data_IF_191764152447
#
_entry.id   IF_191764152447
#
_cell.length_a   1.000
_cell.length_b   1.000
_cell.length_c   1.000
_cell.angle_alpha   90.00
_cell.angle_beta   90.00
_cell.angle_gamma   90.00
#
_symmetry.space_group_name_H-M   'P 1'
#
loop_
_entity.id
_entity.type
_entity.pdbx_description
1 polymer ?
#
# COMPACT_ATOMS: atom_id res chain seq x y z
N UNK A 1 17.94 -2.95 13.87
CA UNK A 1 17.56 -4.36 14.10
C UNK A 1 16.73 -5.01 13.16
N UNK A 2 17.05 -6.25 12.20
CA UNK A 2 16.58 -6.77 10.92
C UNK A 2 15.59 -6.86 11.86
N UNK A 3 13.96 -6.36 11.69
CA UNK A 3 12.47 -6.95 12.06
C UNK A 3 12.22 -6.81 10.79
N UNK A 4 12.16 -8.26 9.89
CA UNK A 4 11.67 -8.48 8.88
C UNK A 4 9.99 -7.90 8.82
N UNK A 5 9.48 -7.08 8.13
CA UNK A 5 8.25 -6.48 7.17
C UNK A 5 7.96 -7.97 6.71
N UNK A 6 6.43 -8.41 7.10
CA UNK A 6 6.16 -9.69 5.72
C UNK A 6 4.69 -8.62 5.28
N UNK A 7 4.74 -8.86 4.08
CA UNK A 7 3.16 -8.63 3.08
C UNK A 7 2.48 -10.06 3.07
N UNK A 8 1.31 -9.64 3.21
CA UNK A 8 0.49 -10.98 2.59
C UNK A 8 0.29 -10.60 1.00
N UNK A 9 -0.36 -11.81 0.66
CA UNK A 9 -0.76 -11.81 -1.24
C UNK A 9 -2.57 -11.35 -0.64
N UNK A 10 -2.66 -10.52 0.23
CA UNK A 10 -4.10 -10.49 0.01
C UNK A 10 -3.99 -8.34 -0.37
N UNK A 11 -5.01 -7.87 -0.80
CA UNK A 11 -5.33 -6.86 -0.72
C UNK A 11 -7.25 -6.48 -1.03
N UNK A 12 -7.37 -5.32 -0.95
CA UNK A 12 -9.41 -4.60 -0.80
C UNK A 12 -9.20 -3.81 -1.61
N UNK A 13 -9.90 -3.38 -2.41
CA UNK A 13 -10.86 -2.11 -2.70
C UNK A 13 -11.91 -1.15 -1.78
N UNK A 14 -11.24 -0.36 -1.31
CA UNK A 14 -12.40 0.70 -0.68
C UNK A 14 -12.75 1.68 -1.64
N UNK A 15 -14.12 1.68 -1.68
CA UNK A 15 -14.76 1.92 -2.55
C UNK A 15 -14.96 3.38 -1.86
N UNK A 16 -15.08 3.97 -0.61
CA UNK A 16 -15.71 4.95 0.18
C UNK A 16 -14.04 5.61 -0.44
N UNK A 17 -13.06 5.14 0.11
CA UNK A 17 -11.99 6.18 -0.21
C UNK A 17 -11.30 5.79 -1.08
N UNK A 18 -11.88 5.25 -2.52
CA UNK A 18 -10.83 4.79 -3.48
C UNK A 18 -9.59 4.61 -3.16
N UNK A 19 -9.54 4.11 -2.55
CA UNK A 19 -8.12 3.18 -2.31
C UNK A 19 -7.90 1.37 -2.34
N UNK A 20 -6.61 1.27 -2.31
CA UNK A 20 -6.39 0.05 -2.35
C UNK A 20 -5.74 -0.55 -0.90
N UNK A 21 -6.28 -1.49 -0.13
CA UNK A 21 -5.78 -1.62 1.39
C UNK A 21 -5.00 -2.84 1.63
N UNK A 22 -4.18 -3.08 2.16
CA UNK A 22 -3.17 -4.23 1.91
C UNK A 22 -2.40 -4.33 3.44
N UNK A 23 -2.36 -5.60 4.04
CA UNK A 23 -1.73 -5.55 5.41
C UNK A 23 -0.32 -6.10 5.19
N UNK A 24 0.82 -5.49 5.89
CA UNK A 24 1.74 -5.32 6.72
C UNK A 24 1.89 -6.13 7.90
N UNK A 25 3.08 -6.84 8.17
CA UNK A 25 3.23 -7.34 9.60
C UNK A 25 4.42 -7.16 9.83
N UNK A 26 4.92 -6.49 11.23
CA UNK A 26 6.19 -6.51 12.06
C UNK A 26 5.88 -6.79 13.90
N UNK A 27 7.11 -8.03 13.64
CA UNK A 27 7.01 -8.31 15.20
C UNK A 27 5.71 -8.75 15.71
N UNK A 28 4.87 -9.40 14.52
CA UNK A 28 3.61 -9.56 14.88
C UNK A 28 2.67 -9.02 15.00
N UNK A 29 3.03 -7.58 14.81
CA UNK A 29 1.73 -6.36 15.22
C UNK A 29 1.41 -6.13 13.12
N UNK A 30 -0.42 -5.85 13.33
CA UNK A 30 -0.93 -5.75 11.70
C UNK A 30 -0.48 -4.45 11.78
N UNK A 31 -0.08 -4.29 10.56
CA UNK A 31 -0.01 -2.81 9.85
C UNK A 31 -0.77 -2.31 8.78
N UNK A 32 -1.71 -1.80 9.03
CA UNK A 32 -2.29 -1.69 7.25
C UNK A 32 -1.92 -0.43 6.48
N UNK A 33 -1.31 -0.74 5.46
CA UNK A 33 -1.01 0.01 4.30
C UNK A 33 -2.79 0.73 3.46
N UNK A 34 -2.21 1.54 2.95
CA UNK A 34 -3.45 2.51 2.19
C UNK A 34 -2.56 2.79 0.91
N UNK A 35 -2.96 3.06 -0.25
CA UNK A 35 -2.34 3.77 -1.23
C UNK A 35 -3.94 4.11 -1.96
N UNK A 36 -3.88 5.34 -2.32
CA UNK A 36 -5.30 5.80 -3.22
C UNK A 36 -5.03 5.51 -4.75
N UNK A 37 -6.21 5.18 -5.54
CA UNK A 37 -6.19 5.24 -6.72
C UNK A 37 -4.99 6.32 -7.32
N UNK A 38 -5.31 7.83 -7.01
CA UNK A 38 -4.72 8.69 -7.22
C UNK A 38 -2.97 8.23 -7.67
N UNK A 39 -2.64 8.06 -6.61
CA UNK A 39 -0.66 7.63 -5.98
C UNK A 39 -0.58 6.48 -7.16
N UNK A 40 -1.33 5.30 -7.43
CA UNK A 40 -0.94 4.32 -7.71
C UNK A 40 -1.41 4.61 -9.19
N UNK A 41 -2.17 5.76 -9.64
CA UNK A 41 -2.33 6.18 -11.16
C UNK A 41 -0.96 7.16 -11.23
N UNK A 42 -0.49 7.63 -10.35
CA UNK A 42 0.76 8.22 -11.15
C UNK A 42 2.10 7.52 -10.63
N UNK A 43 2.04 6.12 -10.16
CA UNK A 43 3.27 5.33 -9.57
C UNK A 43 3.20 4.30 -11.41
N UNK A 44 1.82 3.99 -11.29
CA UNK A 44 1.65 3.02 -13.64
C UNK A 44 2.03 4.28 -14.21
N UNK A 45 2.32 5.52 -13.77
CA UNK A 45 2.16 6.59 -15.10
C UNK A 45 0.98 6.32 -16.52
N UNK A 46 -0.13 5.64 -15.85
CA UNK A 46 -1.47 5.67 -16.80
C UNK A 46 -2.51 5.88 -15.94
N UNK A 47 -3.97 6.80 -16.63
CA UNK A 47 -4.75 6.77 -15.38
C UNK A 47 -5.37 5.44 -14.62
N UNK A 48 -6.14 5.55 -14.05
CA UNK A 48 -6.81 4.33 -13.33
C UNK A 48 -8.05 4.70 -12.66
N UNK A 49 -9.39 4.28 -13.29
CA UNK A 49 -10.75 5.09 -12.81
C UNK A 49 -11.73 3.85 -12.25
N UNK A 50 -10.90 2.51 -12.23
CA UNK A 50 -11.82 1.25 -11.27
C UNK A 50 -11.40 0.50 -10.57
N UNK A 51 -11.84 0.24 -9.28
CA UNK A 51 -11.15 -0.54 -8.69
C UNK A 51 -10.77 -1.74 -9.22
N UNK A 52 -11.61 -2.52 -10.25
CA UNK A 52 -10.87 -3.58 -10.80
C UNK A 52 -9.77 -3.44 -11.16
N UNK A 53 -9.59 -2.61 -12.15
CA UNK A 53 -8.59 -2.02 -12.74
C UNK A 53 -7.48 -1.96 -11.96
N UNK A 54 -7.40 -1.44 -10.34
CA UNK A 54 -6.74 -0.61 -9.72
C UNK A 54 -6.15 -2.03 -9.07
N UNK A 55 -6.89 -2.96 -8.83
CA UNK A 55 -6.23 -4.45 -8.24
C UNK A 55 -5.76 -5.11 -8.68
N UNK A 56 -5.68 -4.86 -9.95
CA UNK A 56 -4.59 -5.64 -11.21
C UNK A 56 -3.53 -4.88 -11.48
N UNK A 57 -3.88 -3.34 -11.84
CA UNK A 57 -2.70 -2.87 -11.30
C UNK A 57 -1.82 -2.92 -10.25
N UNK A 58 -2.29 -2.79 -8.94
CA UNK A 58 -1.60 -2.80 -7.46
C UNK A 58 -0.68 -4.28 -8.01
N UNK A 59 -0.95 -5.56 -8.42
CA UNK A 59 -0.73 -6.72 -8.72
C UNK A 59 0.52 -6.80 -9.63
N UNK A 60 0.63 -5.69 -10.55
CA UNK A 60 1.73 -5.96 -11.25
C UNK A 60 2.83 -4.96 -10.75
N UNK A 61 2.51 -4.10 -10.38
CA UNK A 61 3.44 -3.46 -8.95
C UNK A 61 3.99 -3.59 -7.45
N UNK A 62 3.11 -4.98 -7.38
CA UNK A 62 2.95 -5.07 -6.32
C UNK A 62 4.69 -4.98 -5.19
N UNK A 63 5.31 -5.36 -5.70
CA UNK A 63 6.84 -5.20 -5.23
C UNK A 63 7.28 -3.89 -4.77
N UNK A 64 7.26 -3.05 -5.96
CA UNK A 64 7.38 -1.65 -5.98
C UNK A 64 6.83 -1.09 -4.69
N UNK A 65 5.23 -1.43 -4.54
CA UNK A 65 4.15 -0.63 -3.69
C UNK A 65 4.82 -1.32 -2.29
N UNK A 66 5.03 -2.58 -2.00
CA UNK A 66 5.64 -2.74 -1.05
C UNK A 66 7.08 -2.58 -0.58
N UNK A 67 7.83 -2.45 -1.37
CA UNK A 67 9.44 -1.58 -1.22
C UNK A 67 9.12 -0.27 -0.52
N UNK A 68 8.52 0.76 -0.96
CA UNK A 68 8.02 1.89 -0.52
C UNK A 68 7.06 2.15 0.66
N UNK A 69 6.47 0.81 0.90
CA UNK A 69 5.47 0.66 2.26
C UNK A 69 6.59 0.19 3.27
N UNK A 70 7.67 -0.68 3.14
CA UNK A 70 8.64 -0.91 3.79
C UNK A 70 9.07 -0.06 4.49
N UNK A 71 9.45 1.10 3.75
CA UNK A 71 10.57 2.04 3.93
C UNK A 71 9.68 3.50 5.07
N UNK A 72 8.70 3.45 4.80
CA UNK A 72 7.47 4.26 5.61
C UNK A 72 7.66 3.91 7.00
N UNK A 73 7.19 2.00 7.04
CA UNK A 73 7.44 1.75 8.16
C UNK A 73 8.89 1.81 8.67
N UNK A 74 9.81 1.16 8.24
CA UNK A 74 10.89 1.60 8.64
C UNK A 74 11.17 3.09 9.57
N UNK A 75 10.93 3.93 8.78
CA UNK A 75 10.61 5.71 9.01
C UNK A 75 9.98 5.92 10.29
N UNK A 76 9.17 4.69 10.66
CA UNK A 76 7.83 5.02 11.66
C UNK A 76 6.76 6.71 11.40
N UNK A 77 6.75 6.04 9.40
CA UNK A 77 5.90 7.93 9.15
C UNK A 77 4.08 6.89 9.45
N UNK A 78 3.43 6.49 10.48
CA UNK A 78 2.27 6.43 11.01
C UNK A 78 1.14 7.74 10.73
N UNK A 79 0.03 7.25 9.72
CA UNK A 79 -1.28 8.44 10.13
C UNK A 79 -1.42 8.51 11.53
N UNK A 80 -2.51 9.21 11.88
CA UNK A 80 -3.19 9.59 13.13
C UNK A 80 -4.13 8.45 13.88
N UNK A 81 -4.55 7.26 12.43
CA UNK A 81 -4.52 5.99 12.90
C UNK A 81 -3.79 4.80 12.95
N UNK A 82 -3.27 5.40 12.87
CA UNK A 82 -1.82 3.64 13.56
C UNK A 82 -1.51 3.26 11.72
N UNK A 83 -1.71 4.19 10.44
CA UNK A 83 -1.51 3.30 9.10
C UNK A 83 -0.62 4.02 8.75
N UNK A 84 -0.43 3.42 7.12
CA UNK A 84 0.84 3.47 6.25
C UNK A 84 0.23 4.03 5.19
N UNK A 85 0.23 5.78 4.75
CA UNK A 85 -0.24 6.05 3.27
C UNK A 85 0.94 6.53 2.65
N UNK A 86 0.98 5.42 1.35
CA UNK A 86 1.58 5.60 0.71
C UNK A 86 1.69 6.15 -0.42
N UNK A 87 2.44 7.00 -1.10
CA UNK A 87 2.73 8.22 -2.00
C UNK A 87 3.87 7.92 -2.98
N UNK A 88 3.56 7.90 -4.16
CA UNK A 88 4.64 7.69 -5.59
C UNK A 88 5.37 8.93 -5.32
N UNK A 89 6.50 9.15 -5.26
CA UNK A 89 7.49 10.29 -5.35
C UNK A 89 7.54 10.90 -6.46
#
# INVERSE_FOLDING_TARGET
>A
MNQSILFSDIQDWDEENQSITFPAQQSGALIECVMSIEELSRLAGKDIEEGDQALVIFSELRFDIEELAEELIEEEEYDSSNRIQIKAL
#
